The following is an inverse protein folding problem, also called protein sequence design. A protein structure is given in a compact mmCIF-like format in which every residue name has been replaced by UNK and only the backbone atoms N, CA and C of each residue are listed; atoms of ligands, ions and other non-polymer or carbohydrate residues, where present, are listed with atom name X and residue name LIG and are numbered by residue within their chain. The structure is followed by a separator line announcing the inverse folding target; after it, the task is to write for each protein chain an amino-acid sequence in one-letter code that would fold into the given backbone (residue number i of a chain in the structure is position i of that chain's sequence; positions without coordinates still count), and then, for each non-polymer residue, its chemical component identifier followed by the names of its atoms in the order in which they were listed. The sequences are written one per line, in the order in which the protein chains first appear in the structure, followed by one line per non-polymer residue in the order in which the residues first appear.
data_IF_387088771827
#
_entry.id   IF_387088771827
#
_cell.length_a   1.000
_cell.length_b   1.000
_cell.length_c   1.000
_cell.angle_alpha   90.00
_cell.angle_beta   90.00
_cell.angle_gamma   90.00
#
_symmetry.space_group_name_H-M   'P 1'
#
loop_
_entity.id
_entity.type
_entity.pdbx_description
1 polymer ?
#
# COMPACT_ATOMS: atom_id res chain seq x y z
N UNK A 1 10.20 15.88 2.21
CA UNK A 1 9.39 14.72 1.32
C UNK A 1 9.82 14.67 0.21
N UNK A 2 9.91 14.18 -0.70
CA UNK A 2 10.60 13.98 -2.28
C UNK A 2 9.31 13.43 -2.94
N UNK A 3 8.40 12.77 -2.82
CA UNK A 3 7.34 12.27 -3.89
C UNK A 3 6.37 11.71 -3.24
N UNK A 4 5.03 12.10 -3.27
CA UNK A 4 3.85 11.31 -2.98
C UNK A 4 2.85 10.90 -4.17
N UNK A 5 2.50 9.27 -3.82
CA UNK A 5 2.03 9.17 -4.49
C UNK A 5 0.22 8.13 -3.97
N UNK A 6 -0.41 8.44 -4.44
CA UNK A 6 -1.88 7.89 -4.96
C UNK A 6 -2.04 6.38 -4.73
N UNK A 7 -2.05 4.79 -4.65
CA UNK A 7 -2.04 3.68 -4.75
C UNK A 7 -2.96 2.79 -3.90
N UNK A 8 -2.60 1.58 -4.41
CA UNK A 8 -4.01 0.74 -3.78
C UNK A 8 -5.18 0.58 -4.64
N UNK A 9 -6.33 -0.16 -4.07
CA UNK A 9 -7.67 -0.31 -4.95
C UNK A 9 -8.42 1.25 -4.91
N UNK A 10 -8.15 2.19 -4.64
CA UNK A 10 -9.02 3.29 -4.68
C UNK A 10 -8.25 4.21 -5.65
N UNK A 11 -7.04 4.07 -6.48
CA UNK A 11 -6.05 4.21 -7.34
C UNK A 11 -6.81 3.88 -8.54
N UNK A 12 -7.38 2.58 -8.69
CA UNK A 12 -7.43 2.36 -10.21
C UNK A 12 -9.09 2.08 -10.37
N UNK A 13 -9.31 2.76 -11.57
CA UNK A 13 -10.70 3.14 -11.44
C UNK A 13 -11.67 1.89 -11.86
N UNK A 14 -12.41 2.43 -11.23
CA UNK A 14 -14.02 1.32 -11.06
C UNK A 14 -13.65 0.10 -10.23
N UNK A 15 -12.56 0.27 -9.64
CA UNK A 15 -12.05 -0.58 -8.23
C UNK A 15 -13.12 -0.95 -7.39
N UNK A 16 -13.61 -1.90 -7.04
CA UNK A 16 -14.38 -2.04 -5.41
C UNK A 16 -13.50 -2.21 -4.83
N UNK A 17 -13.55 -0.91 -3.79
CA UNK A 17 -12.50 -0.96 -2.76
C UNK A 17 -13.28 -0.42 -1.34
N UNK A 18 -12.96 -0.61 -0.36
CA UNK A 18 -13.23 -0.13 1.20
C UNK A 18 -12.66 1.44 1.20
N UNK A 19 -13.82 2.33 1.47
CA UNK A 19 -13.57 4.03 1.37
C UNK A 19 -11.79 4.25 2.48
N UNK A 20 -11.14 3.80 2.22
CA UNK A 20 -9.28 3.51 2.87
C UNK A 20 -8.56 4.08 1.63
N UNK A 21 -8.05 5.19 1.90
CA UNK A 21 -6.63 5.55 0.93
C UNK A 21 -5.43 5.26 1.52
N UNK A 22 -5.08 4.53 0.30
CA UNK A 22 -3.61 4.15 0.31
C UNK A 22 -2.37 5.39 0.03
N UNK A 23 -1.80 5.55 0.25
CA UNK A 23 -0.80 7.09 0.12
C UNK A 23 0.82 6.33 0.47
N UNK A 24 1.68 6.24 -0.43
CA UNK A 24 3.19 6.42 -0.79
C UNK A 24 3.36 7.79 -0.29
N UNK A 25 4.54 7.81 0.43
CA UNK A 25 5.49 9.12 0.91
C UNK A 25 6.62 8.85 0.64
N UNK A 26 7.34 8.92 0.12
CA UNK A 26 9.22 9.34 -0.14
C UNK A 26 10.02 10.12 0.26
N UNK A 27 10.81 9.88 1.20
CA UNK A 27 11.54 10.86 1.88
C UNK A 27 12.83 10.29 1.47
N UNK A 28 13.47 11.84 1.66
CA UNK A 28 14.84 12.02 1.25
C UNK A 28 16.03 11.56 2.22
N UNK A 29 17.26 10.92 1.62
CA UNK A 29 17.97 9.90 2.66
C UNK A 29 18.54 10.32 4.18
N UNK A 30 18.05 11.73 4.38
CA UNK A 30 18.77 12.88 4.53
C UNK A 30 17.98 13.47 5.96
N UNK A 31 16.71 12.72 5.76
CA UNK A 31 15.91 13.02 7.14
C UNK A 31 15.72 11.62 8.12
N UNK A 32 16.08 12.46 9.23
CA UNK A 32 15.92 11.74 10.56
C UNK A 32 14.54 11.27 10.68
N UNK A 33 14.39 9.98 10.60
CA UNK A 33 13.32 9.49 10.72
C UNK A 33 12.11 9.41 12.67
N UNK A 34 13.29 10.23 13.20
CA UNK A 34 12.56 9.80 14.77
C UNK A 34 12.11 11.03 14.82
N UNK A 35 12.95 12.07 14.18
CA UNK A 35 11.99 13.86 14.22
C UNK A 35 10.97 13.63 12.98
N UNK A 36 10.82 13.11 11.98
CA UNK A 36 9.87 12.63 11.19
C UNK A 36 8.54 12.00 12.11
N UNK A 37 9.08 10.88 12.42
CA UNK A 37 7.66 10.55 13.40
C UNK A 37 7.25 11.20 14.30
N UNK A 38 8.26 11.57 14.99
CA UNK A 38 7.18 12.80 15.80
C UNK A 38 6.87 13.60 15.41
N UNK A 39 7.06 14.59 14.08
CA UNK A 39 6.36 15.63 13.43
C UNK A 39 4.51 14.83 13.20
N UNK A 40 4.56 13.74 13.05
CA UNK A 40 3.82 13.32 12.54
C UNK A 40 2.89 12.92 13.26
N UNK A 41 3.08 12.60 14.44
CA UNK A 41 2.56 11.90 15.26
C UNK A 41 1.97 13.20 16.11
N UNK A 42 2.84 14.18 16.76
CA UNK A 42 2.28 15.65 16.54
C UNK A 42 1.00 15.99 16.02
N UNK A 43 1.24 15.93 15.08
CA UNK A 43 -0.08 16.65 13.99
C UNK A 43 -1.59 15.86 14.00
N UNK A 44 -1.12 14.79 14.84
CA UNK A 44 -2.29 13.49 15.00
C UNK A 44 -2.55 12.52 14.45
N UNK A 45 -1.37 11.92 13.38
CA UNK A 45 -1.20 10.55 12.74
C UNK A 45 -0.84 9.63 13.62
N UNK A 46 -1.23 8.53 13.19
CA UNK A 46 -0.95 7.76 14.45
C UNK A 46 -0.11 6.20 13.91
N UNK A 47 1.43 6.10 14.41
CA UNK A 47 2.07 5.77 13.79
C UNK A 47 1.96 3.59 13.82
N UNK A 48 1.30 3.01 13.03
CA UNK A 48 1.38 1.65 13.37
C UNK A 48 1.95 0.36 13.38
N UNK A 49 3.41 1.09 12.42
CA UNK A 49 4.92 0.50 11.87
C UNK A 49 5.76 1.59 12.12
N UNK A 50 6.82 0.94 12.89
CA UNK A 50 8.31 1.92 12.83
C UNK A 50 9.36 0.69 12.54
N UNK A 51 10.39 1.77 11.51
CA UNK A 51 11.29 0.65 11.51
C UNK A 51 12.06 -0.09 12.01
N UNK A 52 11.84 -1.79 11.62
CA UNK A 52 12.80 -2.57 11.80
C UNK A 52 14.25 -2.73 11.66
N UNK A 53 14.91 -1.64 12.07
CA UNK A 53 16.43 -2.28 11.73
C UNK A 53 17.18 -3.29 11.85
N UNK A 54 16.36 -4.62 11.99
CA UNK A 54 17.26 -5.54 11.58
C UNK A 54 16.83 -6.57 10.59
N UNK A 55 15.70 -5.82 9.80
CA UNK A 55 15.17 -6.54 8.54
C UNK A 55 15.34 -5.65 7.60
N UNK A 56 15.59 -6.87 5.93
CA UNK A 56 15.95 -6.04 4.82
C UNK A 56 15.29 -5.05 4.08
N UNK A 57 14.09 -4.63 4.91
CA UNK A 57 13.71 -3.24 4.48
C UNK A 57 13.41 -2.45 5.73
N UNK A 58 14.28 -2.18 5.81
CA UNK A 58 15.18 -0.82 7.00
C UNK A 58 14.11 0.17 6.27
N UNK A 59 14.23 1.67 6.91
CA UNK A 59 13.05 2.63 6.93
C UNK A 59 11.99 2.34 6.17
N UNK A 60 11.44 1.77 6.98
CA UNK A 60 9.27 1.49 6.17
C UNK A 60 8.80 1.82 7.37
N UNK A 61 8.22 2.98 7.81
CA UNK A 61 6.88 3.50 8.74
C UNK A 61 5.30 3.50 8.14
N UNK A 62 4.62 3.53 8.64
CA UNK A 62 2.91 3.29 8.74
C UNK A 62 1.95 4.13 9.51
N UNK A 63 1.81 5.14 9.08
CA UNK A 63 0.44 5.92 9.80
C UNK A 63 -0.15 5.66 9.00
N UNK A 64 -1.46 5.76 10.15
CA UNK A 64 -3.32 5.84 9.81
C UNK A 64 -3.68 7.25 10.31
N UNK A 65 -4.85 7.57 9.93
CA UNK A 65 -5.69 8.52 10.44
C UNK A 65 -6.97 7.81 10.58
N UNK A 66 -6.93 7.50 12.13
CA UNK A 66 -8.36 6.97 13.08
C UNK A 66 -9.64 7.57 12.62
N UNK A 67 -10.48 7.17 12.50
CA UNK A 67 -11.96 7.45 12.91
C UNK A 67 -12.95 6.39 13.37
N UNK A 68 -13.89 7.15 14.32
CA UNK A 68 -14.59 6.17 14.79
C UNK A 68 -15.94 6.12 14.22
N UNK A 69 -16.82 5.30 13.56
CA UNK A 69 -17.82 5.10 13.59
C UNK A 69 -19.01 3.82 13.54
N UNK A 70 -20.19 4.11 14.57
CA UNK A 70 -20.86 3.53 15.49
C UNK A 70 -19.82 2.55 16.15
N UNK A 71 -19.31 3.17 17.08
CA UNK A 71 -18.10 2.75 18.02
C UNK A 71 -17.03 1.56 17.48
N UNK A 72 -16.85 1.60 16.11
CA UNK A 72 -15.45 0.73 15.55
C UNK A 72 -14.72 1.78 14.67
N UNK A 73 -13.54 1.89 14.91
CA UNK A 73 -12.67 1.94 15.13
C UNK A 73 -12.08 1.87 13.30
N UNK A 74 -11.88 2.61 12.34
CA UNK A 74 -11.32 2.53 11.00
C UNK A 74 -10.77 3.85 10.93
N UNK A 75 -10.02 3.19 9.54
CA UNK A 75 -8.87 4.26 9.07
C UNK A 75 -9.46 5.18 7.47
N UNK A 76 -9.08 6.11 7.52
CA UNK A 76 -9.46 7.39 6.25
C UNK A 76 -8.65 6.80 5.11
N UNK A 77 -7.06 7.10 6.03
CA UNK A 77 -5.79 6.69 5.16
C UNK A 77 -4.54 5.58 6.27
N UNK A 78 -4.04 5.38 5.05
CA UNK A 78 -3.08 4.12 5.14
C UNK A 78 -1.93 4.89 4.37
N UNK A 79 -0.89 5.78 5.35
CA UNK A 79 0.07 6.14 4.93
C UNK A 79 1.55 5.58 4.78
N UNK A 80 2.02 4.81 3.88
CA UNK A 80 3.36 4.11 3.86
C UNK A 80 4.04 5.11 3.69
N UNK A 81 5.57 4.92 4.23
CA UNK A 81 6.94 5.80 4.42
C UNK A 81 7.79 5.13 3.70
N UNK A 82 8.74 5.56 2.95
CA UNK A 82 9.57 5.03 2.68
C UNK A 82 10.86 5.94 2.12
N UNK A 83 12.07 5.33 2.06
CA UNK A 83 13.43 6.27 1.63
C UNK A 83 13.39 5.88 -0.34
N UNK A 84 14.10 7.14 -0.80
CA UNK A 84 13.93 6.93 -2.07
C UNK A 84 14.65 5.75 -3.08
N UNK A 85 15.46 5.25 -2.30
CA UNK A 85 16.28 4.00 -2.86
C UNK A 85 15.78 2.28 -2.46
N UNK A 86 14.36 2.96 -1.79
CA UNK A 86 13.66 1.47 -1.99
C UNK A 86 12.65 1.18 -2.60
N UNK A 87 12.95 -0.18 -3.32
CA UNK A 87 11.74 -0.35 -4.25
C UNK A 87 10.30 -0.12 -3.98
N UNK A 88 9.70 0.27 -5.23
CA UNK A 88 8.60 0.24 -4.88
C UNK A 88 6.98 -0.61 -5.62
N UNK A 89 7.09 -1.89 -5.31
CA UNK A 89 6.20 -2.62 -5.76
C UNK A 89 4.95 -2.60 -5.95
N UNK A 90 4.28 -1.51 -5.02
CA UNK A 90 2.68 -1.21 -4.83
C UNK A 90 2.45 -0.74 -5.98
N UNK A 91 3.36 0.38 -6.96
CA UNK A 91 3.50 1.58 -7.66
C UNK A 91 3.20 0.58 -8.97
N UNK A 92 4.15 -0.49 -8.90
CA UNK A 92 4.20 -1.29 -10.59
C UNK A 92 2.82 -2.17 -10.31
N UNK A 93 2.59 -3.03 -9.15
CA UNK A 93 1.00 -3.49 -9.35
C UNK A 93 0.21 -1.72 -9.85
N UNK A 94 0.10 -1.22 -9.29
CA UNK A 94 -1.46 -0.62 -9.16
C UNK A 94 -1.17 -0.03 -10.69
N UNK A 95 -0.18 0.19 -11.42
CA UNK A 95 0.08 0.84 -12.60
C UNK A 95 -0.60 -0.85 -13.62
N UNK A 96 -0.11 -1.55 -13.27
CA UNK A 96 -0.18 -2.34 -13.91
C UNK A 96 -2.09 -2.58 -14.64
N UNK A 97 -2.64 -2.52 -12.83
CA UNK A 97 -4.45 -2.94 -13.31
C UNK A 97 -4.66 -1.82 -13.72
N UNK A 98 -4.33 -0.33 -13.59
CA UNK A 98 -5.01 0.91 -14.17
C UNK A 98 -4.61 0.48 -15.79
N UNK A 99 -3.77 0.07 -16.12
CA UNK A 99 -3.38 -0.44 -17.42
C UNK A 99 -4.19 -1.74 -18.17
N UNK A 100 -4.29 -2.40 -17.51
CA UNK A 100 -4.90 -3.93 -17.74
C UNK A 100 -6.17 -4.43 -16.63
N UNK A 101 -7.51 -3.51 -17.36
CA UNK A 101 -9.00 -3.60 -17.13
C UNK A 101 -9.17 -5.42 -17.09
N UNK A 102 -8.79 -6.38 -17.21
CA UNK A 102 -8.86 -7.17 -17.21
C UNK A 102 -8.65 -8.04 -15.56
N UNK A 103 -7.02 -7.83 -15.73
CA UNK A 103 -6.68 -8.10 -14.85
C UNK A 103 -7.07 -7.01 -13.50
N UNK A 104 -7.70 -5.91 -13.46
CA UNK A 104 -8.63 -5.27 -12.55
C UNK A 104 -9.45 -6.21 -11.77
N UNK A 105 -10.61 -6.20 -13.08
CA UNK A 105 -11.77 -7.50 -13.13
C UNK A 105 -11.27 -8.42 -12.06
N UNK A 106 -10.09 -9.32 -12.19
CA UNK A 106 -9.92 -10.68 -11.93
C UNK A 106 -9.55 -10.47 -10.34
N UNK A 107 -8.59 -8.97 -10.07
CA UNK A 107 -8.49 -8.66 -9.03
C UNK A 107 -9.62 -8.08 -7.92
N UNK A 108 -10.51 -7.55 -8.35
CA UNK A 108 -11.99 -7.92 -7.61
C UNK A 108 -12.87 -8.56 -7.51
N UNK A 109 -12.84 -9.65 -8.41
CA UNK A 109 -13.20 -10.49 -8.21
C UNK A 109 -13.17 -11.73 -7.20
N UNK A 110 -11.50 -11.83 -7.02
CA UNK A 110 -10.62 -12.23 -6.28
C UNK A 110 -10.73 -11.91 -4.46
N UNK A 111 -10.98 -10.30 -4.68
CA UNK A 111 -11.17 -9.95 -3.47
C UNK A 111 -12.37 -10.32 -2.38
N UNK A 112 -13.59 -9.86 -3.56
CA UNK A 112 -15.01 -10.33 -3.02
C UNK A 112 -15.03 -12.14 -2.81
N UNK A 113 -14.51 -13.08 -3.57
CA UNK A 113 -14.04 -14.11 -3.00
C UNK A 113 -13.26 -14.46 -1.68
N UNK A 114 -12.55 -13.91 -1.55
CA UNK A 114 -11.89 -14.07 -0.23
C UNK A 114 -11.80 -13.31 1.39
N UNK A 115 -12.85 -11.85 0.67
CA UNK A 115 -13.65 -11.36 2.04
C UNK A 115 -14.72 -12.25 2.24
N UNK A 116 -15.14 -13.11 1.83
CA UNK A 116 -16.68 -13.85 1.93
C UNK A 116 -16.02 -15.34 2.71
N UNK A 117 -15.35 -15.97 2.27
CA UNK A 117 -14.08 -16.89 2.91
C UNK A 117 -13.70 -16.71 3.87
N UNK A 118 -12.85 -15.88 4.28
CA UNK A 118 -11.93 -15.24 5.37
C UNK A 118 -13.11 -14.32 6.24
N UNK A 119 -14.00 -13.49 5.85
CA UNK A 119 -14.64 -12.68 6.85
C UNK A 119 -13.56 -11.36 7.48
N UNK A 120 -13.43 -12.13 8.90
CA UNK A 120 -12.60 -11.09 9.98
C UNK A 120 -11.13 -11.50 9.87
N UNK A 121 -10.67 -12.61 9.46
CA UNK A 121 -9.50 -13.30 9.50
C UNK A 121 -8.03 -12.67 8.61
N UNK A 122 -7.98 -11.13 9.16
CA UNK A 122 -7.30 -10.12 7.72
C UNK A 122 -6.02 -11.05 7.71
N UNK A 123 -4.82 -11.81 8.84
CA UNK A 123 -3.99 -12.53 8.22
C UNK A 123 -4.19 -13.37 7.06
N UNK A 124 -5.04 -14.50 6.66
CA UNK A 124 -5.70 -15.35 5.82
C UNK A 124 -6.22 -14.64 4.63
N UNK A 125 -6.98 -13.52 4.82
CA UNK A 125 -7.00 -12.66 3.45
C UNK A 125 -5.75 -12.04 3.01
N UNK A 126 -5.05 -11.34 3.84
CA UNK A 126 -3.69 -10.81 3.32
C UNK A 126 -2.71 -11.99 2.42
N UNK A 127 -2.51 -13.21 3.20
CA UNK A 127 -1.94 -14.32 2.75
C UNK A 127 -2.25 -14.67 1.37
N UNK A 128 -3.65 -14.96 1.09
CA UNK A 128 -4.44 -15.38 0.49
C UNK A 128 -4.42 -14.26 -1.22
N UNK A 129 -4.61 -13.72 -1.25
CA UNK A 129 -4.01 -12.65 -1.99
C UNK A 129 -2.92 -12.00 -2.42
N UNK A 130 -1.52 -12.78 -1.92
CA UNK A 130 -0.27 -12.20 -1.60
C UNK A 130 0.25 -12.97 -3.13
N UNK A 131 -0.59 -14.08 -3.31
CA UNK A 131 -0.09 -14.53 -4.79
C UNK A 131 -0.28 -13.85 -6.25
N UNK A 132 -1.44 -13.48 -5.93
CA UNK A 132 -2.11 -12.61 -6.91
C UNK A 132 -1.23 -11.15 -7.08
N UNK A 133 -1.20 -10.78 -5.83
CA UNK A 133 -0.28 -9.58 -6.29
C UNK A 133 1.14 -9.54 -6.69
N UNK A 134 2.45 -11.13 -6.11
CA UNK A 134 3.49 -11.15 -6.67
C UNK A 134 3.37 -11.62 -7.88
N UNK A 135 2.51 -12.15 -8.73
CA UNK A 135 2.19 -12.27 -10.29
C UNK A 135 2.19 -11.44 -10.99
N UNK A 136 0.99 -10.88 -10.42
CA UNK A 136 0.94 -9.03 -11.49
C UNK A 136 2.35 -8.18 -11.22
N UNK A 137 3.23 -8.37 -10.03
CA UNK A 137 4.02 -7.08 -9.59
C UNK A 137 4.99 -8.08 -10.58
N UNK A 138 5.46 -8.77 -10.98
CA UNK A 138 6.43 -9.74 -11.41
C UNK A 138 6.24 -8.73 -13.20
N UNK A 139 4.72 -9.70 -13.75
CA UNK A 139 4.28 -9.07 -15.22
C UNK A 139 4.70 -7.83 -15.50
N UNK A 140 4.44 -6.59 -14.28
CA UNK A 140 4.94 -5.62 -14.20
C UNK A 140 6.03 -4.87 -14.81
N UNK A 141 7.29 -5.59 -13.57
CA UNK A 141 8.45 -5.48 -14.05
C UNK A 141 9.15 -5.77 -15.17
N UNK A 142 8.92 -7.29 -15.99
CA UNK A 142 9.00 -7.57 -17.15
C UNK A 142 8.64 -6.95 -18.08
N UNK A 143 7.16 -6.54 -18.07
CA UNK A 143 6.94 -5.48 -19.24
C UNK A 143 7.58 -4.04 -19.04
N UNK A 144 7.95 -3.50 -18.02
CA UNK A 144 8.90 -2.25 -18.05
C UNK A 144 10.01 -2.78 -18.64
N UNK A 145 10.76 -3.86 -18.34
CA UNK A 145 12.05 -3.66 -18.86
C UNK A 145 12.38 -4.45 -20.65
N UNK A 146 10.95 -4.41 -20.95
CA UNK A 146 11.09 -4.80 -22.47
C UNK A 146 10.54 -3.32 -23.21
N UNK A 147 10.48 -2.34 -22.30
CA UNK A 147 10.37 -0.67 -23.11
C UNK A 147 11.52 0.27 -23.00
N UNK A 148 12.66 0.11 -22.13
CA UNK A 148 13.94 0.57 -22.31
C UNK A 148 14.82 0.14 -23.14
N UNK A 149 14.22 -1.06 -23.86
CA UNK A 149 15.17 -1.57 -24.97
C UNK A 149 14.44 -1.09 -26.15
#
# INVERSE_FOLDING_TARGET
IEDIFHFGSTSIPGMLAKPTVDVLVILKKEIDLDVFCKCMTDAGYLCTKYPDKTKKRKNCMNFVVPYTVDGVEQYKCYIHIRENDVPRPELLFAKYLREHPEAAKEYSELKQKLALQYGDNRQEYMLAKSEFVEKYTRLAEEGGAAKDE
#
